data_IF_501283601153
#
_entry.id   IF_501283601153
#
_cell.length_a   1.000
_cell.length_b   1.000
_cell.length_c   1.000
_cell.angle_alpha   90.00
_cell.angle_beta   90.00
_cell.angle_gamma   90.00
#
_symmetry.space_group_name_H-M   'P 1'
#
loop_
_entity.id
_entity.type
_entity.pdbx_description
1 polymer ?
#
# COMPACT_ATOMS: atom_id res chain seq x y z
N UNK A 1 57.86 47.32 10.86
CA UNK A 1 57.11 46.72 11.60
C UNK A 1 55.84 46.93 11.03
N UNK A 2 54.96 47.99 10.62
CA UNK A 2 53.92 48.20 10.48
C UNK A 2 53.03 47.11 8.84
N UNK A 3 54.12 46.32 7.70
CA UNK A 3 53.43 46.09 6.43
C UNK A 3 53.38 44.67 7.05
N UNK A 4 54.72 43.96 7.66
CA UNK A 4 54.28 42.78 8.13
C UNK A 4 53.27 42.18 8.93
N UNK A 5 52.71 42.56 9.70
CA UNK A 5 51.50 43.04 10.55
C UNK A 5 50.32 43.08 9.78
N UNK A 6 49.96 43.95 8.74
CA UNK A 6 49.15 43.71 7.54
C UNK A 6 49.03 42.51 6.91
N UNK A 7 50.33 41.76 6.27
CA UNK A 7 50.65 40.52 5.65
C UNK A 7 49.76 39.21 6.43
N UNK A 8 50.35 39.48 7.56
CA UNK A 8 50.07 38.31 9.14
C UNK A 8 48.47 38.58 8.99
N UNK A 9 48.02 39.55 9.01
CA UNK A 9 46.23 39.69 9.03
C UNK A 9 45.73 39.40 7.63
N UNK A 10 46.16 39.71 6.67
CA UNK A 10 45.61 39.06 5.45
C UNK A 10 45.32 37.93 5.59
N UNK A 11 47.22 37.08 5.94
CA UNK A 11 46.38 35.43 5.86
C UNK A 11 45.94 34.94 6.42
N UNK A 12 45.47 35.33 7.91
CA UNK A 12 44.43 34.74 8.95
C UNK A 12 43.45 35.04 8.48
N UNK A 13 42.80 36.27 7.87
CA UNK A 13 41.33 36.15 7.48
C UNK A 13 41.39 35.35 6.13
N UNK A 14 42.26 34.94 5.22
CA UNK A 14 42.41 34.03 4.06
C UNK A 14 42.04 32.55 4.91
N UNK A 15 42.60 31.99 5.57
CA UNK A 15 42.44 31.14 6.66
C UNK A 15 41.39 30.88 7.18
N UNK A 16 40.74 31.58 7.53
CA UNK A 16 39.11 31.65 8.34
C UNK A 16 38.63 31.31 7.43
N UNK A 17 38.06 32.25 5.96
CA UNK A 17 37.59 32.05 5.05
C UNK A 17 37.57 30.71 4.30
N UNK A 18 38.93 30.18 4.26
CA UNK A 18 38.75 28.46 4.20
C UNK A 18 38.37 28.02 4.81
N UNK A 19 38.79 28.12 6.39
CA UNK A 19 38.04 26.80 7.17
C UNK A 19 36.76 27.50 6.79
N UNK A 20 35.72 28.11 6.97
CA UNK A 20 34.25 28.72 6.76
C UNK A 20 33.64 27.61 5.63
N UNK A 21 34.43 28.17 4.38
CA UNK A 21 34.24 27.33 3.06
C UNK A 21 34.18 25.64 3.38
N UNK A 22 35.09 25.36 4.21
CA UNK A 22 35.28 23.95 3.95
C UNK A 22 34.01 23.38 5.31
N UNK A 23 33.84 24.25 6.49
CA UNK A 23 32.84 23.94 7.34
C UNK A 23 31.13 23.55 6.43
N UNK A 24 31.12 24.88 5.63
CA UNK A 24 29.97 24.94 5.00
C UNK A 24 29.72 23.64 4.15
N UNK A 25 30.61 23.26 3.46
CA UNK A 25 30.50 22.18 2.27
C UNK A 25 30.31 20.83 3.06
N UNK A 26 30.88 20.81 4.64
CA UNK A 26 30.60 19.43 5.19
C UNK A 26 29.46 19.05 5.61
N UNK A 27 28.93 20.43 5.96
CA UNK A 27 27.16 20.77 6.66
C UNK A 27 26.44 20.58 5.58
N UNK A 28 26.72 20.76 3.98
CA UNK A 28 25.78 20.03 3.09
C UNK A 28 25.84 18.92 2.31
N UNK A 29 27.30 18.56 2.73
CA UNK A 29 27.45 17.00 2.29
C UNK A 29 26.50 16.15 3.36
N UNK A 30 26.38 16.55 4.79
CA UNK A 30 25.84 15.92 5.55
C UNK A 30 24.05 15.79 5.58
N UNK A 31 23.56 17.08 5.29
CA UNK A 31 22.22 17.46 5.13
C UNK A 31 22.06 16.51 3.65
N UNK A 32 22.24 16.78 2.26
CA UNK A 32 22.13 15.60 1.03
C UNK A 32 22.28 14.61 1.67
N UNK A 33 22.85 13.82 2.45
CA UNK A 33 22.99 12.65 2.83
C UNK A 33 21.81 11.98 3.11
N UNK A 34 21.80 12.93 4.56
CA UNK A 34 20.12 12.67 5.03
C UNK A 34 18.99 12.89 4.28
N UNK A 35 18.64 13.96 3.83
CA UNK A 35 17.66 13.69 2.88
C UNK A 35 17.61 12.90 1.54
N UNK A 36 19.19 11.73 1.39
CA UNK A 36 18.91 10.90 0.25
C UNK A 36 18.70 9.98 0.92
N UNK A 37 18.80 9.70 2.22
CA UNK A 37 17.88 8.83 3.23
C UNK A 37 16.79 8.53 3.32
N UNK A 38 15.83 9.35 3.19
CA UNK A 38 14.76 10.16 3.67
C UNK A 38 13.84 9.46 2.10
N UNK A 39 14.22 10.36 1.27
CA UNK A 39 14.32 10.37 -0.38
C UNK A 39 13.66 8.79 -0.32
N UNK A 40 14.74 7.76 -0.16
CA UNK A 40 14.97 6.56 0.08
C UNK A 40 13.58 5.28 0.54
N UNK A 41 13.69 5.92 1.89
CA UNK A 41 12.60 5.62 3.09
C UNK A 41 10.94 5.89 2.28
N UNK A 42 10.89 7.17 1.68
CA UNK A 42 9.52 7.44 1.38
C UNK A 42 9.36 6.69 -0.08
N UNK A 43 10.05 6.68 -1.14
CA UNK A 43 9.89 5.80 -2.21
C UNK A 43 9.85 3.86 -2.00
N UNK A 44 10.37 3.54 -0.83
CA UNK A 44 9.93 2.09 -0.05
C UNK A 44 8.73 2.41 0.36
N UNK A 45 8.25 3.27 0.92
CA UNK A 45 6.53 3.19 1.64
C UNK A 45 5.96 3.22 0.21
N UNK A 46 5.81 3.90 -0.79
CA UNK A 46 5.52 4.36 -1.74
C UNK A 46 5.02 3.15 -2.78
N UNK A 47 6.18 2.57 -2.90
CA UNK A 47 6.37 0.94 -3.47
C UNK A 47 5.92 -0.04 -2.63
N UNK A 48 5.84 -0.08 -1.21
CA UNK A 48 5.23 -1.02 -0.75
C UNK A 48 3.76 -0.66 -0.62
N UNK A 49 2.99 0.70 -0.81
CA UNK A 49 1.36 1.21 -0.29
C UNK A 49 1.22 0.72 -1.93
N UNK A 50 1.40 0.90 -3.22
CA UNK A 50 1.29 0.38 -4.45
C UNK A 50 1.19 -0.78 -4.69
N UNK A 51 2.29 -1.37 -4.54
CA UNK A 51 1.92 -3.03 -4.18
C UNK A 51 0.94 -3.66 -3.46
N UNK A 52 0.61 -3.13 -2.12
CA UNK A 52 -0.52 -3.82 -1.69
C UNK A 52 -1.90 -3.07 -2.06
N UNK A 53 -2.02 -1.88 -2.23
CA UNK A 53 -3.40 -1.96 -3.41
C UNK A 53 -3.61 -2.39 -4.04
N UNK A 54 -2.79 -2.33 -5.66
CA UNK A 54 -2.51 -3.51 -6.25
C UNK A 54 -3.34 -4.77 -6.24
N UNK A 55 -2.53 -5.59 -5.24
CA UNK A 55 -2.75 -6.78 -4.57
C UNK A 55 -4.40 -6.80 -3.95
N UNK A 56 -4.26 -5.72 -3.01
CA UNK A 56 -5.87 -5.61 -2.54
C UNK A 56 -7.00 -5.79 -3.81
N UNK A 57 -6.76 -4.94 -5.27
CA UNK A 57 -7.54 -4.69 -6.04
C UNK A 57 -7.97 -6.05 -6.69
N UNK A 58 -6.97 -7.37 -6.85
CA UNK A 58 -6.90 -8.15 -7.73
C UNK A 58 -7.24 -9.08 -6.84
N UNK A 59 -7.37 -8.63 -5.33
CA UNK A 59 -7.93 -9.77 -4.51
C UNK A 59 -9.33 -9.63 -4.87
N UNK A 60 -9.88 -8.59 -4.61
CA UNK A 60 -11.55 -7.88 -4.74
C UNK A 60 -12.03 -8.61 -6.11
N UNK A 61 -10.94 -8.40 -7.11
CA UNK A 61 -11.68 -8.67 -8.31
C UNK A 61 -11.89 -10.38 -8.58
N UNK A 62 -11.16 -11.15 -7.76
CA UNK A 62 -11.15 -12.43 -8.14
C UNK A 62 -11.98 -13.44 -7.09
N UNK A 63 -12.29 -12.29 -6.18
CA UNK A 63 -13.29 -12.61 -4.85
C UNK A 63 -14.73 -12.22 -5.82
N UNK A 64 -15.26 -12.01 -6.78
CA UNK A 64 -16.24 -11.72 -7.46
C UNK A 64 -16.54 -13.23 -8.31
N UNK A 65 -15.46 -14.03 -8.81
CA UNK A 65 -16.12 -15.31 -9.68
C UNK A 65 -15.99 -16.49 -8.58
N UNK A 66 -15.84 -16.18 -7.21
CA UNK A 66 -15.58 -17.51 -6.39
C UNK A 66 -16.58 -18.28 -6.19
N UNK A 67 -17.24 -18.42 -7.53
CA UNK A 67 -18.43 -19.67 -7.13
C UNK A 67 -18.36 -20.40 -8.20
N UNK A 68 -17.68 -19.91 -9.11
CA UNK A 68 -16.78 -21.18 -9.99
C UNK A 68 -15.77 -21.34 -9.65
N UNK A 69 -15.34 -21.36 -8.70
CA UNK A 69 -13.78 -21.68 -8.62
C UNK A 69 -13.85 -23.22 -8.18
N UNK A 70 -12.15 -23.46 -8.43
CA UNK A 70 -12.13 -25.19 -7.86
C UNK A 70 -11.33 -24.73 -7.00
N UNK A 71 -10.68 -26.04 -6.45
CA UNK A 71 -9.50 -25.93 -5.09
C UNK A 71 -8.55 -25.38 -5.57
N UNK A 72 -7.97 -25.56 -6.79
CA UNK A 72 -6.93 -24.58 -7.71
C UNK A 72 -6.94 -22.76 -7.40
N UNK A 73 -8.27 -22.34 -7.20
CA UNK A 73 -8.20 -21.18 -7.41
C UNK A 73 -8.37 -20.51 -5.85
N UNK A 74 -8.70 -21.51 -5.10
CA UNK A 74 -8.80 -20.93 -3.57
C UNK A 74 -7.40 -21.00 -3.34
N UNK A 75 -6.23 -21.75 -3.50
CA UNK A 75 -5.24 -21.64 -3.47
C UNK A 75 -4.36 -20.64 -3.79
N UNK A 76 -4.79 -20.26 -5.26
CA UNK A 76 -3.90 -18.95 -5.68
C UNK A 76 -4.40 -17.71 -5.43
N UNK A 77 -6.15 -17.58 -4.66
CA UNK A 77 -6.36 -16.86 -3.87
C UNK A 77 -5.56 -16.71 -2.57
N UNK A 78 -5.16 -17.93 -1.77
CA UNK A 78 -4.67 -17.60 -0.46
C UNK A 78 -3.08 -17.10 -0.27
N UNK A 79 -2.38 -17.82 -1.61
CA UNK A 79 -1.03 -17.08 -2.18
C UNK A 79 -0.85 -15.98 -2.52
N UNK A 80 -1.87 -15.42 -2.92
CA UNK A 80 -1.85 -14.12 -3.58
C UNK A 80 -2.33 -13.24 -1.99
N UNK A 81 -3.42 -13.68 -1.31
CA UNK A 81 -3.69 -12.94 0.52
C UNK A 81 -2.18 -12.62 1.12
N UNK A 82 -1.56 -13.98 1.09
CA UNK A 82 -0.21 -14.16 1.70
C UNK A 82 0.71 -12.70 1.49
N UNK A 83 1.05 -12.83 0.09
CA UNK A 83 1.49 -11.89 -0.50
C UNK A 83 1.38 -10.06 -0.05
N UNK A 84 0.02 -10.09 0.09
CA UNK A 84 -0.83 -8.54 0.03
C UNK A 84 -0.68 -8.04 1.87
N UNK A 85 -0.64 -9.09 2.36
CA UNK A 85 -0.30 -9.04 4.09
C UNK A 85 0.81 -9.22 4.54
N UNK A 86 1.86 -9.68 3.59
CA UNK A 86 3.42 -9.64 4.01
C UNK A 86 3.54 -8.10 3.42
N UNK A 87 3.30 -7.34 2.42
CA UNK A 87 3.17 -6.15 2.51
C UNK A 87 2.96 -5.09 3.05
N UNK A 88 1.76 -5.23 3.82
CA UNK A 88 1.50 -4.49 4.20
C UNK A 88 1.80 -4.68 5.94
N UNK A 89 2.39 -5.67 6.23
CA UNK A 89 3.11 -6.14 7.67
C UNK A 89 4.84 -5.18 7.05
N UNK A 90 5.09 -5.35 5.88
CA UNK A 90 6.04 -4.27 5.73
C UNK A 90 5.68 -2.73 6.07
N UNK A 91 4.98 -2.33 4.87
CA UNK A 91 4.72 -1.08 5.47
C UNK A 91 4.35 -0.79 6.59
N UNK A 92 3.69 -1.70 7.32
CA UNK A 92 3.72 -1.47 9.05
C UNK A 92 4.61 -0.99 9.84
N UNK A 93 6.27 -1.04 9.38
CA UNK A 93 6.87 -1.06 10.50
C UNK A 93 7.54 0.57 9.49
N UNK A 94 6.65 0.88 8.53
CA UNK A 94 7.79 2.46 8.35
C UNK A 94 6.46 3.57 9.11
N UNK A 95 5.04 2.79 9.71
CA UNK A 95 4.34 3.33 10.21
C UNK A 95 4.32 3.75 11.62
N UNK A 96 4.52 5.01 11.55
CA UNK A 96 4.56 5.90 13.52
C UNK A 96 3.60 5.40 14.18
N UNK A 97 2.12 6.32 13.86
CA UNK A 97 1.02 6.18 14.50
C UNK A 97 0.43 4.82 14.63
N UNK A 98 0.00 4.45 16.01
CA UNK A 98 -0.68 2.87 16.81
C UNK A 98 -1.84 2.43 16.06
N UNK A 99 -2.40 4.06 15.31
CA UNK A 99 -4.24 3.93 14.65
C UNK A 99 -3.99 2.78 13.05
N UNK A 100 -2.68 3.67 13.08
CA UNK A 100 -2.32 3.46 11.54
C UNK A 100 -2.04 2.08 11.60
N UNK A 101 -1.18 1.32 12.11
CA UNK A 101 -0.94 0.02 13.05
C UNK A 101 -1.70 -0.85 13.39
N UNK A 102 -2.87 -0.69 13.89
CA UNK A 102 -4.06 -1.34 14.30
C UNK A 102 -4.72 -1.60 12.94
N UNK A 103 -4.83 -0.49 11.69
CA UNK A 103 -5.67 -0.22 10.67
C UNK A 103 -5.49 -1.83 9.97
N UNK A 104 -3.72 -1.39 9.77
CA UNK A 104 -3.18 -2.62 9.07
C UNK A 104 -3.65 -4.12 9.26
N UNK A 105 -3.27 -4.32 10.62
CA UNK A 105 -3.52 -5.40 11.19
C UNK A 105 -5.21 -6.14 10.89
N UNK A 106 -6.31 -4.98 11.25
CA UNK A 106 -7.03 -5.13 11.41
C UNK A 106 -7.77 -5.57 9.66
N UNK A 107 -7.24 -4.85 8.52
CA UNK A 107 -7.04 -5.34 7.03
C UNK A 107 -6.42 -6.93 6.98
N UNK A 108 -5.51 -7.36 7.68
CA UNK A 108 -5.19 -8.39 7.42
C UNK A 108 -6.47 -9.29 7.77
N UNK A 109 -6.54 -9.57 9.09
CA UNK A 109 -8.12 -10.06 9.83
C UNK A 109 -9.15 -10.51 8.60
N UNK A 110 -9.43 -9.26 7.93
CA UNK A 110 -10.89 -8.91 7.51
C UNK A 110 -10.12 -9.62 5.69
N UNK A 111 -9.05 -9.99 5.15
CA UNK A 111 -8.37 -10.43 4.49
C UNK A 111 -8.75 -12.35 4.72
N UNK A 112 -7.80 -12.50 5.76
CA UNK A 112 -8.47 -13.92 6.37
C UNK A 112 -9.53 -14.30 6.80
N UNK A 113 -10.65 -13.24 7.09
CA UNK A 113 -12.11 -14.04 7.26
C UNK A 113 -12.84 -13.90 5.82
N UNK A 114 -12.67 -13.12 4.92
CA UNK A 114 -12.55 -13.40 3.70
C UNK A 114 -12.49 -14.55 3.23
N UNK A 115 -11.27 -15.08 2.86
CA UNK A 115 -10.59 -16.52 2.54
C UNK A 115 -11.63 -17.34 3.03
N UNK A 116 -11.76 -17.52 4.46
CA UNK A 116 -12.66 -18.36 5.05
C UNK A 116 -14.14 -18.34 4.70
N UNK A 117 -14.98 -17.51 4.22
CA UNK A 117 -15.97 -17.26 3.76
C UNK A 117 -16.33 -17.56 2.87
N UNK A 118 -14.92 -17.13 1.45
CA UNK A 118 -15.34 -17.87 -0.14
C UNK A 118 -15.22 -19.65 0.18
N UNK A 119 -13.90 -20.06 0.97
CA UNK A 119 -13.59 -21.39 1.12
C UNK A 119 -15.20 -22.17 1.70
N UNK A 120 -15.87 -21.42 2.64
CA UNK A 120 -16.83 -21.84 2.96
C UNK A 120 -18.22 -22.10 1.89
N UNK A 121 -18.03 -20.72 0.74
CA UNK A 121 -18.90 -21.10 -0.06
C UNK A 121 -18.77 -21.44 -1.05
N UNK A 122 -17.55 -21.57 -1.61
CA UNK A 122 -17.30 -22.60 -2.68
C UNK A 122 -17.58 -24.22 -2.25
N UNK A 123 -17.60 -24.35 -0.60
CA UNK A 123 -18.00 -25.55 -0.31
C UNK A 123 -19.45 -26.10 -0.58
N UNK A 124 -20.11 -25.17 -0.03
CA UNK A 124 -21.41 -25.17 0.36
C UNK A 124 -22.05 -25.48 -1.06
N UNK A 125 -21.53 -24.55 -2.78
CA UNK A 125 -22.37 -24.81 -4.00
C UNK A 125 -22.00 -25.82 -4.33
N UNK A 126 -20.39 -26.90 -4.01
CA UNK A 126 -20.25 -28.27 -4.41
C UNK A 126 -21.17 -28.60 -4.17
N UNK A 127 -21.25 -29.07 -2.79
CA UNK A 127 -22.74 -29.84 -1.94
C UNK A 127 -23.65 -29.60 -2.92
N UNK A 128 -24.10 -28.55 -2.78
CA UNK A 128 -25.35 -28.36 -3.61
C UNK A 128 -24.91 -28.77 -4.82
N UNK A 129 -24.13 -28.64 -5.60
CA UNK A 129 -24.02 -29.27 -6.74
C UNK A 129 -24.02 -31.10 -6.93
N UNK A 130 -23.53 -31.37 -5.85
CA UNK A 130 -23.51 -32.81 -5.51
C UNK A 130 -24.73 -33.42 -5.53
N UNK A 131 -25.48 -32.96 -4.94
CA UNK A 131 -27.24 -33.08 -4.79
C UNK A 131 -28.23 -32.99 -5.80
N UNK A 132 -27.69 -32.53 -7.05
CA UNK A 132 -27.84 -33.15 -8.11
C UNK A 132 -29.40 -32.27 -8.66
N UNK A 133 -29.40 -32.77 -9.58
CA UNK A 133 -30.64 -32.81 -10.89
C UNK A 133 -32.32 -32.15 -10.32
N UNK A 134 -32.64 -31.86 -9.20
CA UNK A 134 -33.59 -31.16 -8.23
C UNK A 134 -33.60 -29.82 -8.64
N UNK A 135 -32.61 -29.07 -8.58
CA UNK A 135 -32.02 -27.52 -8.21
C UNK A 135 -31.76 -27.14 -9.62
N UNK A 136 -31.42 -27.44 -10.85
CA UNK A 136 -31.10 -27.15 -11.80
C UNK A 136 -31.85 -25.93 -12.54
N UNK A 137 -33.79 -25.81 -11.94
CA UNK A 137 -33.76 -24.45 -12.55
C UNK A 137 -33.74 -23.51 -11.55
N UNK A 138 -33.01 -23.46 -10.26
CA UNK A 138 -33.03 -22.19 -9.33
C UNK A 138 -31.66 -21.86 -9.36
N UNK A 139 -30.60 -22.65 -9.78
CA UNK A 139 -29.05 -22.46 -9.93
C UNK A 139 -28.84 -21.44 -11.10
N UNK A 140 -29.71 -20.84 -11.70
CA UNK A 140 -29.40 -19.86 -12.82
C UNK A 140 -29.73 -18.63 -12.21
N UNK A 141 -30.87 -18.81 -11.28
CA UNK A 141 -31.60 -17.65 -10.96
C UNK A 141 -30.25 -16.71 -9.74
N UNK A 142 -30.01 -17.72 -8.58
CA UNK A 142 -29.02 -17.35 -7.99
C UNK A 142 -27.56 -16.61 -8.66
N UNK A 143 -27.24 -17.47 -9.72
CA UNK A 143 -26.04 -16.98 -10.32
C UNK A 143 -26.45 -15.51 -10.54
N UNK A 144 -26.97 -15.41 -11.29
CA UNK A 144 -27.69 -14.11 -12.31
C UNK A 144 -28.03 -12.87 -10.82
N UNK A 145 -28.40 -13.26 -9.81
CA UNK A 145 -28.70 -12.31 -8.86
C UNK A 145 -27.38 -12.21 -7.80
N UNK A 146 -26.23 -12.87 -8.02
CA UNK A 146 -24.93 -12.98 -7.51
C UNK A 146 -24.00 -11.92 -8.34
N UNK A 147 -24.04 -12.11 -9.42
CA UNK A 147 -23.78 -11.46 -10.49
C UNK A 147 -24.11 -9.74 -10.52
N UNK A 148 -25.52 -9.91 -10.38
CA UNK A 148 -26.45 -8.55 -10.19
C UNK A 148 -25.32 -7.43 -9.37
N UNK A 149 -25.69 -8.51 -8.10
CA UNK A 149 -25.10 -7.65 -7.05
C UNK A 149 -23.73 -7.00 -7.14
N UNK A 150 -23.00 -8.21 -7.41
CA UNK A 150 -21.22 -7.82 -7.64
C UNK A 150 -21.33 -6.62 -8.70
N UNK A 151 -21.94 -6.31 -9.73
CA UNK A 151 -21.83 -5.38 -10.53
C UNK A 151 -22.67 -3.94 -10.35
N UNK A 152 -23.35 -4.37 -9.07
CA UNK A 152 -23.96 -3.30 -8.74
C UNK A 152 -22.66 -2.72 -7.28
N UNK A 153 -22.19 -3.65 -6.80
CA UNK A 153 -21.35 -3.20 -5.60
C UNK A 153 -19.83 -3.09 -6.59
N UNK A 154 -19.47 -3.27 -7.81
CA UNK A 154 -18.47 -2.72 -8.69
C UNK A 154 -19.11 -1.05 -8.98
N UNK A 155 -19.93 -0.65 -9.15
CA UNK A 155 -21.06 0.53 -9.41
C UNK A 155 -20.46 1.86 -8.48
N UNK A 156 -20.78 1.39 -6.97
CA UNK A 156 -20.84 1.80 -5.75
C UNK A 156 -19.19 2.29 -5.99
N UNK A 157 -18.55 1.53 -5.91
CA UNK A 157 -16.95 1.45 -5.31
C UNK A 157 -16.47 2.23 -7.00
N UNK A 158 -16.72 2.31 -8.04
CA UNK A 158 -16.79 3.05 -8.84
C UNK A 158 -16.90 4.67 -8.53
N UNK A 159 -18.26 4.39 -7.91
CA UNK A 159 -18.83 6.10 -7.99
C UNK A 159 -18.03 6.51 -5.96
N UNK A 160 -17.37 5.82 -5.39
CA UNK A 160 -16.42 5.67 -4.15
C UNK A 160 -15.15 6.44 -4.81
N UNK A 161 -14.17 5.65 -5.68
CA UNK A 161 -13.14 6.37 -6.13
C UNK A 161 -12.91 7.72 -6.48
N UNK A 162 -13.82 8.47 -7.02
CA UNK A 162 -13.44 9.80 -7.16
C UNK A 162 -13.62 10.62 -5.47
N UNK A 163 -14.18 10.37 -4.96
CA UNK A 163 -14.14 10.89 -3.45
C UNK A 163 -13.28 10.31 -2.66
N UNK A 164 -12.66 9.18 -2.96
CA UNK A 164 -11.43 8.51 -2.29
C UNK A 164 -10.11 9.44 -2.99
N UNK A 165 -10.32 10.16 -4.16
CA UNK A 165 -8.71 10.31 -4.63
C UNK A 165 -9.16 11.34 -4.19
N UNK A 166 -10.32 12.43 -4.31
CA UNK A 166 -10.35 14.04 -3.17
C UNK A 166 -9.57 14.13 -2.10
N UNK A 167 -10.25 12.81 -0.97
CA UNK A 167 -9.65 12.84 0.26
C UNK A 167 -8.54 12.66 0.39
N UNK A 168 -7.87 11.77 -0.48
CA UNK A 168 -5.83 11.37 -0.80
C UNK A 168 -5.75 12.71 -0.81
N UNK A 169 -5.90 13.78 -2.33
CA UNK A 169 -5.39 14.77 -2.31
C UNK A 169 -5.28 15.72 -1.38
N UNK A 170 -6.38 15.92 -0.41
CA UNK A 170 -6.38 16.87 1.07
C UNK A 170 -6.03 16.32 2.08
N UNK A 171 -5.37 15.30 1.94
CA UNK A 171 -4.61 14.36 3.24
C UNK A 171 -3.66 14.80 3.05
N UNK A 172 -2.57 14.41 1.45
CA UNK A 172 -1.35 14.36 1.48
C UNK A 172 -0.88 15.71 0.78
N UNK A 173 -2.06 16.79 0.05
CA UNK A 173 -1.84 17.97 -0.58
C UNK A 173 -0.67 19.64 -0.23
N UNK A 174 -0.95 18.83 1.36
CA UNK A 174 0.01 19.74 2.76
C UNK A 174 1.66 19.83 2.09
N UNK A 175 2.25 18.68 1.82
CA UNK A 175 3.65 18.49 1.82
C UNK A 175 4.22 19.36 0.31
N UNK A 176 3.21 19.84 -0.49
CA UNK A 176 3.93 20.53 -1.46
C UNK A 176 3.49 21.76 -2.12
N UNK A 177 4.11 22.55 -1.29
CA UNK A 177 4.74 23.97 -1.59
C UNK A 177 6.28 24.15 -1.02
#
# INVERSE_FOLDING_TARGET
MWLKLKICFGYAILVLLLAFIVYQFRKEQVLRHMLRKEEKELAAIHSLAEKSYIGLLDLSTHAEIAITWDDNDLKNYSYKRYGVCDSLQLLKEYVHTPLQKKRIDSLCLLLWNKEILLSKTMHTFNELQSIGDIVQESIPSIILTARRQAVQQKRIWSCLNPVRKIVLRREFGIFFH
#
